data_IF_153843595705
#
_entry.id   IF_153843595705
#
_cell.length_a   1.000
_cell.length_b   1.000
_cell.length_c   1.000
_cell.angle_alpha   90.00
_cell.angle_beta   90.00
_cell.angle_gamma   90.00
#
_symmetry.space_group_name_H-M   'P 1'
#
loop_
_entity.id
_entity.type
_entity.pdbx_description
1 polymer ?
#
# COMPACT_ATOMS: atom_id res chain seq x y z
N UNK A 1 0.02 17.00 3.85
CA UNK A 1 -0.58 16.48 2.84
C UNK A 1 0.19 16.45 1.82
N UNK A 2 -0.07 15.44 0.83
CA UNK A 2 1.15 15.26 -0.42
C UNK A 2 0.14 14.99 -1.64
N UNK A 3 0.50 15.62 -2.76
CA UNK A 3 -0.29 15.35 -4.11
C UNK A 3 0.78 14.63 -4.82
N UNK A 4 0.07 14.13 -6.15
CA UNK A 4 1.00 13.60 -7.20
C UNK A 4 0.59 13.96 -8.19
N UNK A 5 1.22 14.48 -9.00
CA UNK A 5 0.55 15.15 -10.49
C UNK A 5 1.43 14.46 -11.35
N UNK A 6 1.11 14.17 -12.65
CA UNK A 6 1.92 13.77 -14.20
C UNK A 6 2.40 14.75 -14.53
N UNK A 7 3.75 14.78 -15.09
CA UNK A 7 4.52 15.63 -15.90
C UNK A 7 5.25 15.26 -16.85
N UNK A 8 5.50 15.28 -18.26
CA UNK A 8 6.01 14.65 -18.62
C UNK A 8 6.06 12.86 -18.91
N UNK A 9 4.69 12.51 -18.08
CA UNK A 9 4.98 10.83 -17.58
C UNK A 9 5.89 10.20 -16.38
N UNK A 10 5.95 11.54 -15.94
CA UNK A 10 6.24 11.08 -14.57
C UNK A 10 5.60 11.65 -13.45
N UNK A 11 5.84 11.52 -12.22
CA UNK A 11 5.22 11.69 -11.10
C UNK A 11 5.69 12.39 -10.29
N UNK A 12 5.31 13.94 -10.11
CA UNK A 12 5.82 15.09 -9.25
C UNK A 12 5.27 15.28 -7.98
N UNK A 13 5.85 15.36 -7.02
CA UNK A 13 5.11 15.37 -5.44
C UNK A 13 5.30 17.17 -5.51
N UNK A 14 4.15 17.18 -4.58
CA UNK A 14 4.48 18.56 -4.23
C UNK A 14 3.20 18.39 -2.86
N UNK A 15 3.58 19.33 -1.57
CA UNK A 15 2.97 19.21 -0.37
C UNK A 15 2.49 20.22 -0.78
N UNK A 16 1.26 19.90 0.45
CA UNK A 16 -0.30 21.11 0.54
C UNK A 16 -0.24 21.67 1.33
N UNK A 17 -0.14 23.08 1.47
CA UNK A 17 -0.16 23.76 2.89
C UNK A 17 -1.67 24.64 3.60
N UNK A 18 -2.68 24.93 2.47
CA UNK A 18 -4.04 25.12 1.90
C UNK A 18 -4.78 24.26 1.22
N UNK A 19 -5.99 24.70 1.55
CA UNK A 19 -6.98 24.28 0.72
C UNK A 19 -6.94 25.25 -0.79
N UNK A 20 -6.78 26.30 -0.56
CA UNK A 20 -6.53 27.44 -1.93
C UNK A 20 -5.60 26.83 -2.59
N UNK A 21 -4.07 26.52 -2.26
CA UNK A 21 -3.24 25.55 -3.24
C UNK A 21 -3.60 24.20 -3.58
N UNK A 22 -4.28 23.24 -2.89
CA UNK A 22 -5.19 22.49 -3.28
C UNK A 22 -5.79 22.24 -4.62
N UNK A 23 -6.74 23.91 -4.68
CA UNK A 23 -7.50 23.94 -5.80
C UNK A 23 -6.83 24.04 -6.99
N UNK A 24 -5.33 24.60 -6.74
CA UNK A 24 -4.31 24.98 -7.96
C UNK A 24 -4.01 23.35 -8.90
N UNK A 25 -4.26 22.85 -8.25
CA UNK A 25 -3.94 21.00 -9.07
C UNK A 25 -4.75 20.59 -9.50
N UNK A 26 -4.51 19.62 -10.37
CA UNK A 26 -5.34 18.43 -10.75
C UNK A 26 -4.22 16.88 -10.63
N UNK A 27 -4.16 16.11 -9.12
CA UNK A 27 -3.36 15.22 -8.69
C UNK A 27 -4.07 14.08 -9.22
N UNK A 28 -3.56 13.10 -9.89
CA UNK A 28 -3.97 11.93 -9.65
C UNK A 28 -4.18 10.61 -8.40
N UNK A 29 -3.15 11.62 -7.59
CA UNK A 29 -2.97 10.37 -6.34
C UNK A 29 -2.72 11.92 -5.01
N UNK A 30 -3.74 11.66 -4.11
CA UNK A 30 -3.34 12.56 -2.69
C UNK A 30 -3.32 11.62 -1.81
N UNK A 31 -2.02 11.65 -1.09
CA UNK A 31 -1.30 11.21 -0.25
C UNK A 31 -1.88 12.10 1.28
N UNK A 32 -2.23 10.93 1.87
CA UNK A 32 -2.85 11.39 3.29
C UNK A 32 -2.20 11.35 4.30
N UNK A 33 -0.47 11.14 4.81
CA UNK A 33 0.32 10.45 5.74
C UNK A 33 -0.06 11.39 6.60
N UNK A 34 -0.42 10.34 8.41
CA UNK A 34 -0.62 10.74 9.17
C UNK A 34 -1.49 12.25 8.95
N UNK A 35 -2.60 12.08 8.68
CA UNK A 35 -3.45 13.66 8.27
C UNK A 35 -3.73 14.47 9.08
N UNK A 36 -3.34 16.10 9.77
CA UNK A 36 -4.61 16.38 10.26
C UNK A 36 -5.75 16.45 10.20
N UNK A 37 -6.80 16.83 11.04
CA UNK A 37 -7.71 16.88 11.24
C UNK A 37 -8.10 18.26 9.83
N UNK A 38 -7.25 19.00 9.55
CA UNK A 38 -7.57 20.31 8.62
C UNK A 38 -7.18 19.82 7.41
N UNK A 39 -6.39 19.04 7.11
CA UNK A 39 -6.04 18.20 6.06
C UNK A 39 -7.22 17.08 5.18
N UNK A 40 -7.88 16.72 6.04
CA UNK A 40 -9.23 15.88 5.94
C UNK A 40 -9.90 16.25 5.31
N UNK A 41 -10.37 17.69 6.33
CA UNK A 41 -11.20 18.82 6.01
C UNK A 41 -11.31 19.48 4.64
N UNK A 42 -10.00 19.68 4.33
CA UNK A 42 -9.94 20.26 2.90
C UNK A 42 -9.87 19.28 1.85
N UNK A 43 -9.66 18.10 1.74
CA UNK A 43 -10.00 17.11 0.88
C UNK A 43 -11.78 16.95 1.00
N UNK A 44 -12.47 16.77 1.90
CA UNK A 44 -13.61 16.74 2.12
C UNK A 44 -14.33 17.75 1.61
N UNK A 45 -13.76 18.97 1.84
CA UNK A 45 -14.38 19.93 1.04
C UNK A 45 -14.22 20.51 -0.60
N UNK A 46 -12.94 19.92 -0.99
CA UNK A 46 -12.40 20.03 -2.14
C UNK A 46 -13.22 18.79 -3.14
N UNK A 47 -13.24 18.20 -3.11
CA UNK A 47 -13.64 16.59 -3.75
C UNK A 47 -14.76 16.59 -3.42
N UNK A 48 -15.54 16.37 -2.34
CA UNK A 48 -17.00 15.73 -1.68
C UNK A 48 -16.31 14.90 -1.12
N UNK A 49 -15.48 14.15 -0.59
CA UNK A 49 -15.20 13.22 -0.21
C UNK A 49 -15.53 13.06 1.13
N UNK A 50 -15.91 12.05 1.77
CA UNK A 50 -16.47 11.25 2.75
C UNK A 50 -15.03 10.57 2.91
N UNK A 51 -14.00 11.13 3.87
CA UNK A 51 -13.04 10.08 4.91
C UNK A 51 -14.13 9.25 6.15
N UNK A 52 -13.72 8.40 6.19
CA UNK A 52 -14.21 7.45 7.55
C UNK A 52 -13.12 8.39 8.56
N UNK A 53 -13.69 8.17 9.70
CA UNK A 53 -12.86 8.76 10.80
C UNK A 53 -11.78 7.17 10.91
N UNK A 54 -12.60 6.28 10.65
CA UNK A 54 -12.45 4.82 11.53
C UNK A 54 -11.39 4.14 9.90
N UNK A 55 -11.44 4.83 9.14
CA UNK A 55 -11.00 4.25 7.79
C UNK A 55 -9.51 3.42 8.21
N UNK A 56 -8.79 3.71 8.81
CA UNK A 56 -7.10 2.71 9.52
C UNK A 56 -7.41 2.55 10.72
N UNK A 57 -8.96 2.34 11.38
CA UNK A 57 -8.79 1.39 12.47
C UNK A 57 -8.63 0.17 12.62
N UNK A 58 -7.92 -0.76 13.30
CA UNK A 58 -7.79 -2.08 13.65
C UNK A 58 -9.17 -2.59 13.21
N UNK A 59 -9.75 -2.53 14.28
CA UNK A 59 -11.37 -3.59 14.80
C UNK A 59 -12.42 -3.36 13.88
N UNK A 60 -11.97 -3.05 12.33
CA UNK A 60 -12.79 -2.58 11.12
C UNK A 60 -13.55 -4.57 10.61
N UNK A 61 -14.31 -4.73 10.64
CA UNK A 61 -14.97 -6.55 10.06
C UNK A 61 -14.38 -6.60 8.36
N UNK A 62 -14.22 -7.66 8.23
CA UNK A 62 -13.63 -7.91 6.96
C UNK A 62 -14.66 -7.40 5.93
N UNK A 63 -15.74 -7.49 5.86
CA UNK A 63 -16.86 -7.43 5.12
C UNK A 63 -17.12 -5.45 4.67
N UNK A 64 -16.25 -4.86 5.65
CA UNK A 64 -16.17 -3.32 5.88
C UNK A 64 -14.70 -3.03 5.13
N UNK A 65 -13.86 -4.10 4.52
CA UNK A 65 -12.87 -3.49 4.01
C UNK A 65 -12.65 -3.59 2.54
N UNK A 66 -13.84 -3.71 1.87
CA UNK A 66 -13.64 -3.59 0.61
C UNK A 66 -15.13 -3.48 0.25
N UNK A 67 -15.78 -1.87 -0.16
CA UNK A 67 -16.74 -1.69 -0.97
C UNK A 67 -17.12 -0.74 -2.18
N UNK A 68 -18.13 -0.53 -2.75
CA UNK A 68 -18.67 0.41 -3.24
C UNK A 68 -19.89 1.21 -3.01
N UNK A 69 -19.22 2.55 -3.26
CA UNK A 69 -20.47 4.03 -2.90
C UNK A 69 -21.56 3.65 -3.95
N UNK A 70 -22.70 4.44 -3.56
CA UNK A 70 -23.57 4.44 -4.96
C UNK A 70 -23.00 5.58 -6.08
N UNK A 71 -22.27 6.66 -5.54
CA UNK A 71 -21.56 7.64 -6.39
C UNK A 71 -20.59 6.70 -7.12
N UNK A 72 -20.14 5.50 -6.83
CA UNK A 72 -18.84 4.46 -7.67
C UNK A 72 -18.09 4.66 -7.42
N UNK A 73 -17.68 5.73 -6.10
CA UNK A 73 -15.91 5.53 -4.98
C UNK A 73 -15.78 4.22 -4.70
N UNK A 74 -14.69 3.49 -4.88
CA UNK A 74 -14.34 2.37 -4.35
C UNK A 74 -13.31 2.59 -3.26
N UNK A 75 -13.54 1.73 -2.09
CA UNK A 75 -13.30 2.16 -0.82
C UNK A 75 -12.71 0.87 -1.00
N UNK A 76 -10.62 0.78 -0.32
CA UNK A 76 -10.14 -0.13 -0.32
C UNK A 76 -9.29 0.00 1.03
N UNK A 77 -9.26 -1.25 1.71
CA UNK A 77 -8.13 -1.39 3.04
C UNK A 77 -7.49 -2.15 3.02
N UNK A 78 -6.18 -2.02 2.98
CA UNK A 78 -5.33 -3.16 3.27
C UNK A 78 -4.10 -3.07 4.06
N UNK A 79 -3.54 -4.09 4.01
CA UNK A 79 -2.32 -4.29 5.26
C UNK A 79 -1.17 -4.57 4.28
N UNK A 80 -0.18 -3.58 4.68
CA UNK A 80 1.64 -3.51 4.22
C UNK A 80 2.57 -3.69 5.37
N UNK A 81 2.89 -5.05 4.57
CA UNK A 81 4.28 -5.09 5.55
C UNK A 81 5.06 -3.81 5.53
N UNK A 82 5.63 -3.63 6.63
CA UNK A 82 6.63 -2.32 7.25
C UNK A 82 8.16 -2.91 7.65
N UNK A 83 8.92 -2.35 7.84
CA UNK A 83 10.33 -2.26 9.05
C UNK A 83 11.07 -3.71 8.85
N UNK A 84 10.67 -4.66 7.63
CA UNK A 84 11.63 -5.61 7.77
C UNK A 84 13.24 -4.85 7.52
N UNK A 85 14.18 -6.32 8.76
CA UNK A 85 15.62 -6.03 8.81
C UNK A 85 15.92 -4.73 9.22
N UNK A 86 14.94 -3.30 9.26
CA UNK A 86 15.40 -2.08 11.11
C UNK A 86 15.41 -2.64 12.18
N UNK A 87 13.90 -2.85 12.53
CA UNK A 87 12.92 -2.71 13.63
C UNK A 87 11.90 -4.65 13.61
N UNK A 88 11.11 -4.40 14.35
CA UNK A 88 10.68 -5.33 14.39
C UNK A 88 9.51 -5.48 13.34
N UNK A 89 9.09 -6.56 12.11
CA UNK A 89 8.19 -6.00 11.31
C UNK A 89 7.13 -6.15 11.45
N UNK A 90 6.45 -5.36 11.30
CA UNK A 90 4.90 -4.62 11.23
C UNK A 90 4.48 -4.84 10.44
N UNK A 91 2.60 -4.87 10.52
CA UNK A 91 1.75 -4.78 9.16
C UNK A 91 1.29 -3.41 9.57
N UNK A 92 1.45 -2.45 8.54
CA UNK A 92 0.54 -1.04 8.63
C UNK A 92 -0.58 -1.07 7.64
N UNK A 93 -1.30 -0.59 8.03
CA UNK A 93 -3.15 -0.49 7.40
C UNK A 93 -2.97 0.96 6.58
N UNK A 94 -3.10 0.59 5.19
CA UNK A 94 -3.51 1.75 4.29
C UNK A 94 -4.98 2.21 3.76
N UNK A 95 -5.75 3.15 4.10
CA UNK A 95 -6.88 3.07 2.95
C UNK A 95 -6.99 3.53 1.55
N UNK A 96 -7.65 3.00 1.16
CA UNK A 96 -7.69 3.74 -0.23
C UNK A 96 -8.92 4.19 -0.99
N UNK A 97 -8.93 5.38 -1.43
CA UNK A 97 -10.38 5.60 -1.93
C UNK A 97 -10.23 6.23 -3.53
N UNK A 98 -10.68 5.15 -4.01
CA UNK A 98 -10.48 5.47 -6.00
C UNK A 98 -11.57 5.92 -6.30
N UNK A 99 -11.65 7.52 -6.69
CA UNK A 99 -12.79 8.50 -7.11
C UNK A 99 -12.51 8.61 -8.73
N UNK A 100 -13.03 7.99 -9.55
CA UNK A 100 -13.76 8.45 -10.81
C UNK A 100 -14.64 9.18 -11.17
N UNK A 101 -14.94 10.24 -10.55
CA UNK A 101 -15.89 10.89 -10.87
C UNK A 101 -15.50 11.82 -11.84
N UNK A 102 -16.43 11.28 -12.72
CA UNK A 102 -16.66 12.04 -14.06
C UNK A 102 -17.17 11.08 -15.23
N UNK A 103 -17.27 10.19 -14.65
CA UNK A 103 -18.26 8.59 -15.61
C UNK A 103 -17.32 8.98 -17.20
N UNK A 104 -16.42 9.28 -17.20
CA UNK A 104 -15.50 9.21 -18.46
C UNK A 104 -14.29 8.01 -18.18
N UNK A 105 -14.40 7.16 -18.67
CA UNK A 105 -13.10 6.57 -18.63
C UNK A 105 -11.65 6.74 -19.06
N UNK A 106 -11.80 8.33 -20.00
CA UNK A 106 -10.89 8.64 -20.30
C UNK A 106 -10.72 9.93 -18.64
N UNK A 107 -11.00 9.89 -18.53
CA UNK A 107 -10.99 10.56 -16.69
C UNK A 107 -9.79 9.80 -16.26
N UNK A 108 -8.58 10.71 -15.87
CA UNK A 108 -7.24 9.66 -14.89
C UNK A 108 -7.94 9.32 -13.59
N UNK A 109 -8.75 9.95 -13.16
CA UNK A 109 -9.15 9.75 -11.69
C UNK A 109 -8.38 10.11 -10.74
N UNK A 110 -9.18 10.18 -9.50
CA UNK A 110 -7.87 10.24 -8.32
C UNK A 110 -7.67 9.09 -7.23
N UNK A 111 -6.52 8.76 -6.99
CA UNK A 111 -6.43 7.88 -6.22
C UNK A 111 -6.21 8.77 -4.74
N UNK A 112 -7.12 8.39 -3.60
CA UNK A 112 -6.62 9.21 -2.11
C UNK A 112 -6.32 7.79 -1.48
N UNK A 113 -5.39 7.84 -1.09
CA UNK A 113 -4.19 6.86 0.33
C UNK A 113 -4.12 7.56 1.67
N UNK A 114 -4.35 6.86 3.04
CA UNK A 114 -4.88 7.43 4.34
C UNK A 114 -4.05 6.33 4.24
N UNK A 115 -3.07 7.13 5.64
CA UNK A 115 -2.21 5.83 6.66
C UNK A 115 -1.75 6.36 7.65
N UNK A 116 -1.46 6.23 8.84
CA UNK A 116 -0.48 6.94 9.78
C UNK A 116 1.23 6.83 10.18
N UNK A 117 1.52 5.78 9.31
CA UNK A 117 3.25 5.22 9.11
C UNK A 117 3.15 5.26 8.25
N UNK A 118 4.66 5.24 7.33
CA UNK A 118 5.61 5.57 6.44
C UNK A 118 5.53 3.49 6.18
N UNK A 119 5.27 3.65 4.56
CA UNK A 119 5.17 2.38 3.56
C UNK A 119 6.21 1.73 2.48
N UNK A 120 7.00 0.96 3.11
CA UNK A 120 8.07 0.78 1.93
C UNK A 120 7.69 0.53 0.86
N UNK A 121 6.02 0.38 0.47
CA UNK A 121 6.04 0.20 -1.28
C UNK A 121 5.48 1.74 -2.16
N UNK A 122 5.08 2.52 -0.96
CA UNK A 122 4.70 4.46 -1.36
C UNK A 122 6.29 4.89 -1.23
N UNK A 123 7.20 4.24 -0.93
CA UNK A 123 8.32 4.96 -1.04
C UNK A 123 8.76 4.35 -2.69
N UNK A 124 9.29 3.26 -2.22
CA UNK A 124 9.29 2.44 -4.04
C UNK A 124 8.65 3.32 -4.75
N UNK A 125 7.78 3.22 -4.55
CA UNK A 125 6.55 4.06 -5.93
C UNK A 125 6.98 5.38 -6.54
N UNK A 126 7.40 5.91 -5.27
CA UNK A 126 7.47 7.39 -5.68
C UNK A 126 8.84 7.97 -6.02
N UNK A 127 9.89 7.00 -5.49
CA UNK A 127 11.59 7.00 -6.22
C UNK A 127 11.11 6.34 -7.61
N UNK A 128 10.58 5.35 -8.41
CA UNK A 128 10.49 4.93 -9.74
C UNK A 128 9.71 6.02 -10.39
N UNK A 129 8.42 6.10 -10.36
CA UNK A 129 7.77 6.50 -10.64
C UNK A 129 8.29 8.34 -11.07
N UNK A 130 9.31 8.82 -10.05
CA UNK A 130 10.20 10.08 -10.60
C UNK A 130 11.35 9.27 -11.38
N UNK A 131 11.56 8.68 -11.72
CA UNK A 131 12.52 7.96 -12.65
C UNK A 131 12.00 7.52 -14.24
N UNK A 132 11.08 6.63 -14.08
CA UNK A 132 10.38 6.03 -15.45
C UNK A 132 9.33 6.91 -15.46
N UNK A 133 9.82 7.26 -16.90
CA UNK A 133 8.45 8.00 -17.52
C UNK A 133 7.10 7.03 -18.12
N UNK A 134 6.20 7.13 -17.70
CA UNK A 134 5.26 6.45 -18.12
C UNK A 134 4.91 4.81 -17.56
N UNK A 135 5.53 4.66 -16.27
CA UNK A 135 5.31 4.24 -15.25
C UNK A 135 3.98 4.23 -14.73
N UNK A 136 3.62 5.36 -14.43
CA UNK A 136 1.82 5.68 -14.12
C UNK A 136 1.37 6.50 -15.62
N UNK A 137 0.38 5.83 -15.41
CA UNK A 137 -0.89 6.51 -16.85
C UNK A 137 -1.81 7.30 -16.05
N UNK A 138 -2.58 6.95 -14.77
CA UNK A 138 -3.75 7.23 -14.55
C UNK A 138 -3.48 6.29 -12.60
N UNK A 139 -4.48 7.53 -11.59
CA UNK A 139 -4.64 6.65 -10.50
C UNK A 139 -4.69 5.56 -10.25
N UNK A 140 -5.66 4.38 -11.12
CA UNK A 140 -5.65 2.92 -10.93
C UNK A 140 -4.36 2.48 -10.95
N UNK A 141 -3.40 2.90 -11.75
CA UNK A 141 -2.24 2.48 -11.99
C UNK A 141 -1.29 2.51 -10.82
N UNK A 142 -1.48 4.03 -10.03
CA UNK A 142 -0.97 4.22 -8.69
C UNK A 142 -1.20 3.20 -7.68
N UNK A 143 -2.69 2.64 -7.71
CA UNK A 143 -3.12 1.77 -7.01
C UNK A 143 -2.05 0.34 -7.19
N UNK A 144 -2.48 -0.44 -8.63
CA UNK A 144 -1.71 -1.24 -9.23
C UNK A 144 -0.37 -1.26 -8.44
N UNK A 145 0.39 -0.72 -8.89
CA UNK A 145 1.89 -0.40 -8.55
C UNK A 145 2.20 -0.43 -7.24
N UNK A 146 1.30 0.01 -6.41
CA UNK A 146 1.20 0.06 -4.50
C UNK A 146 1.19 -1.37 -3.79
N UNK A 147 0.31 -2.13 -4.80
CA UNK A 147 0.42 -3.46 -4.25
C UNK A 147 1.64 -4.07 -5.27
N UNK A 148 1.56 -4.33 -6.18
CA UNK A 148 3.05 -4.58 -6.72
C UNK A 148 4.11 -4.65 -6.00
N UNK A 149 4.43 -3.38 -5.53
CA UNK A 149 5.52 -3.10 -4.59
C UNK A 149 5.61 -3.73 -2.90
N UNK A 150 4.54 -3.81 -2.24
CA UNK A 150 4.02 -4.69 -1.62
C UNK A 150 4.48 -6.38 -2.07
N UNK A 151 4.00 -6.66 -2.85
CA UNK A 151 4.50 -8.21 -2.98
C UNK A 151 5.93 -8.29 -3.52
N UNK A 152 6.28 -7.31 -4.16
CA UNK A 152 8.10 -7.38 -4.40
C UNK A 152 8.78 -7.00 -2.36
N UNK A 153 8.72 -6.09 -1.77
CA UNK A 153 9.13 -6.41 -0.42
C UNK A 153 8.60 -7.36 0.80
N UNK A 154 7.37 -8.12 0.21
CA UNK A 154 7.48 -9.44 0.70
C UNK A 154 7.74 -10.18 0.49
N UNK A 155 8.38 -10.58 -0.75
CA UNK A 155 9.23 -11.44 -1.48
C UNK A 155 10.56 -11.24 -1.03
N UNK A 156 11.28 -10.40 -0.93
CA UNK A 156 12.42 -10.29 -0.88
C UNK A 156 12.49 -10.22 1.01
N UNK A 157 11.72 -9.88 1.77
CA UNK A 157 11.41 -10.35 3.27
C UNK A 157 11.40 -11.74 3.44
N UNK A 158 10.69 -12.48 2.38
CA UNK A 158 10.69 -13.45 2.99
C UNK A 158 12.22 -14.61 2.22
N UNK A 159 13.00 -14.37 0.97
CA UNK A 159 14.13 -14.64 0.81
C UNK A 159 15.50 -14.50 2.29
N UNK A 160 14.92 -12.92 2.98
CA UNK A 160 15.87 -13.02 3.91
C UNK A 160 15.42 -14.02 5.02
N UNK A 161 14.27 -14.30 5.30
CA UNK A 161 13.91 -15.45 6.36
C UNK A 161 14.12 -16.66 5.91
N UNK A 162 14.37 -17.04 4.73
CA UNK A 162 15.29 -18.00 4.22
C UNK A 162 16.11 -18.69 4.44
N UNK A 163 17.17 -17.26 4.27
CA UNK A 163 18.66 -17.51 4.54
C UNK A 163 19.02 -17.35 5.97
N UNK A 164 17.82 -16.55 6.96
CA UNK A 164 18.13 -16.80 8.36
C UNK A 164 18.11 -17.96 9.32
N UNK A 165 17.16 -18.67 8.87
CA UNK A 165 16.53 -20.35 8.95
C UNK A 165 17.28 -21.23 8.24
N UNK A 166 18.35 -20.93 7.22
CA UNK A 166 19.30 -21.25 6.98
C UNK A 166 20.59 -21.66 7.76
N UNK A 167 20.80 -20.29 8.36
CA UNK A 167 21.85 -20.14 9.19
C UNK A 167 21.76 -20.87 10.37
N UNK A 168 20.66 -20.51 11.22
CA UNK A 168 19.99 -21.45 12.36
C UNK A 168 20.63 -23.03 12.00
N UNK A 169 19.49 -23.77 11.24
CA UNK A 169 20.17 -25.11 10.26
C UNK A 169 21.28 -25.47 10.58
N UNK A 170 22.22 -24.72 10.23
CA UNK A 170 23.55 -25.07 9.95
C UNK A 170 24.35 -24.78 11.53
N UNK A 171 23.86 -23.86 12.24
CA UNK A 171 24.50 -23.97 13.94
C UNK A 171 23.59 -25.56 14.53
N UNK A 172 22.82 -25.75 14.58
CA UNK A 172 22.17 -26.69 14.92
C UNK A 172 23.17 -28.08 14.85
N UNK A 173 22.91 -28.20 13.09
CA UNK A 173 23.64 -29.36 12.58
C UNK A 173 25.16 -29.92 13.00
N UNK A 174 26.01 -28.55 13.33
CA UNK A 174 27.18 -28.43 13.51
C UNK A 174 27.34 -29.49 14.96
N UNK A 175 25.94 -29.19 15.91
CA UNK A 175 26.28 -30.52 17.32
C UNK A 175 26.81 -29.48 18.08
N UNK A 176 27.20 -28.32 18.49
CA UNK A 176 27.59 -27.61 19.52
C UNK A 176 26.80 -26.38 20.08
N UNK A 177 25.33 -27.33 20.63
CA UNK A 177 24.52 -26.76 20.79
C UNK A 177 24.44 -26.45 22.67
N UNK A 178 25.06 -25.06 22.83
CA UNK A 178 25.05 -24.80 24.28
C UNK A 178 22.99 -23.83 25.18
N UNK A 179 22.90 -24.11 26.01
CA UNK A 179 21.62 -23.58 26.17
C UNK A 179 21.24 -22.23 25.19
N UNK A 180 22.45 -21.44 25.64
CA UNK A 180 22.40 -19.88 25.02
C UNK A 180 22.28 -19.97 23.34
N UNK A 181 22.93 -20.72 22.79
CA UNK A 181 22.71 -21.12 21.27
C UNK A 181 21.23 -21.54 21.07
N UNK A 182 20.83 -22.49 21.58
CA UNK A 182 19.30 -23.07 21.51
C UNK A 182 18.39 -21.71 22.12
N UNK A 183 18.58 -20.83 22.44
CA UNK A 183 18.02 -19.57 23.13
C UNK A 183 17.72 -19.03 22.29
N UNK A 184 18.47 -18.39 21.19
CA UNK A 184 18.79 -17.16 19.94
C UNK A 184 18.31 -18.64 18.99
N UNK A 185 18.33 -20.08 18.85
CA UNK A 185 17.78 -20.23 17.59
C UNK A 185 16.13 -20.12 17.83
N UNK A 186 15.57 -20.71 18.85
CA UNK A 186 14.03 -20.60 18.91
C UNK A 186 13.52 -19.07 18.62
N UNK A 187 14.51 -17.97 19.57
CA UNK A 187 14.52 -16.56 19.24
C UNK A 187 14.10 -16.27 17.70
N UNK A 188 14.88 -16.86 16.54
CA UNK A 188 14.88 -16.59 15.36
C UNK A 188 13.91 -17.30 14.72
N UNK A 189 13.68 -18.66 15.42
CA UNK A 189 12.65 -19.17 14.32
C UNK A 189 11.38 -18.69 14.59
N UNK A 190 11.22 -18.10 16.18
CA UNK A 190 10.20 -17.33 16.53
C UNK A 190 9.64 -16.09 15.75
N UNK A 191 10.42 -15.33 15.78
CA UNK A 191 10.61 -13.81 14.44
C UNK A 191 10.35 -14.44 13.17
N UNK A 192 11.01 -15.32 12.28
CA UNK A 192 10.59 -16.00 11.17
C UNK A 192 9.34 -16.14 10.95
N UNK A 193 9.07 -17.02 11.68
CA UNK A 193 7.48 -17.59 12.04
C UNK A 193 6.50 -16.66 12.06
N UNK A 194 6.92 -15.42 13.07
CA UNK A 194 6.10 -14.29 12.78
C UNK A 194 5.69 -13.21 11.73
N UNK A 195 7.07 -13.21 11.19
CA UNK A 195 7.10 -12.60 9.84
C UNK A 195 6.79 -13.18 9.00
N UNK A 196 6.79 -14.31 8.42
CA UNK A 196 5.97 -15.05 7.76
C UNK A 196 4.11 -15.18 7.42
N UNK A 197 4.02 -15.52 8.72
CA UNK A 197 2.19 -14.64 9.09
C UNK A 197 1.86 -13.43 8.74
N UNK A 198 2.80 -12.51 9.13
CA UNK A 198 2.61 -11.21 8.60
C UNK A 198 2.72 -10.54 6.72
N UNK A 199 3.41 -11.70 6.12
CA UNK A 199 3.79 -11.57 4.76
C UNK A 199 2.69 -12.37 4.10
N UNK A 200 1.58 -13.18 4.83
CA UNK A 200 0.96 -14.27 4.26
C UNK A 200 -0.38 -13.59 4.28
N UNK A 201 -0.78 -12.68 5.13
CA UNK A 201 -1.86 -11.73 5.42
C UNK A 201 -1.57 -10.47 4.55
N UNK A 202 -0.57 -9.58 4.50
CA UNK A 202 -0.23 -8.90 3.55
C UNK A 202 -0.45 -9.36 1.93
N UNK A 203 0.00 -10.69 1.08
CA UNK A 203 -0.45 -10.87 0.25
C UNK A 203 -1.71 -11.15 -0.24
N UNK A 204 -2.22 -11.84 0.66
CA UNK A 204 -4.00 -12.13 0.79
C UNK A 204 -5.05 -10.96 0.62
N UNK A 205 -4.48 -9.86 1.49
CA UNK A 205 -5.21 -8.39 1.64
C UNK A 205 -4.79 -7.61 0.04
N UNK A 206 -3.98 -7.81 -0.65
CA UNK A 206 -3.88 -7.36 -1.67
C UNK A 206 -4.65 -8.44 -2.86
N UNK A 207 -4.35 -9.42 -3.21
CA UNK A 207 -5.19 -10.12 -3.61
C UNK A 207 -6.62 -9.98 -3.71
N UNK A 208 -7.00 -10.02 -2.43
CA UNK A 208 -8.63 -9.82 -2.11
C UNK A 208 -8.81 -8.19 -2.89
N UNK A 209 -8.19 -7.24 -2.52
CA UNK A 209 -8.37 -5.73 -3.18
C UNK A 209 -7.96 -5.91 -4.68
N UNK A 210 -7.14 -6.66 -5.22
CA UNK A 210 -7.02 -7.11 -6.94
C UNK A 210 -8.17 -7.53 -7.42
N UNK A 211 -8.83 -8.64 -6.78
CA UNK A 211 -10.29 -9.52 -7.02
C UNK A 211 -11.23 -8.16 -7.38
N UNK A 212 -10.93 -7.61 -6.30
CA UNK A 212 -12.31 -6.37 -5.66
C UNK A 212 -12.35 -5.32 -6.83
N UNK A 213 -11.22 -5.18 -7.38
CA UNK A 213 -11.12 -4.15 -8.55
C UNK A 213 -11.42 -4.39 -9.63
N UNK A 214 -11.40 -5.83 -9.92
CA UNK A 214 -11.50 -6.82 -11.37
C UNK A 214 -13.12 -7.02 -11.65
N UNK A 215 -13.53 -6.70 -10.37
CA UNK A 215 -14.98 -7.05 -10.41
C UNK A 215 -15.85 -5.73 -10.69
N UNK A 216 -15.14 -4.75 -10.04
CA UNK A 216 -15.91 -3.41 -10.42
C UNK A 216 -15.95 -3.02 -11.64
N UNK A 217 -15.37 -3.37 -12.27
CA UNK A 217 -15.40 -3.15 -13.55
C UNK A 217 -15.07 -1.98 -13.91
N UNK A 218 -13.78 -1.24 -13.39
CA UNK A 218 -12.89 -0.10 -13.12
C UNK A 218 -11.57 0.53 -13.99
N UNK A 219 -10.78 -1.00 -13.92
CA UNK A 219 -9.82 -1.70 -14.44
C UNK A 219 -9.39 -1.65 -16.69
N UNK A 220 -9.19 -1.27 -17.11
CA UNK A 220 -8.69 -1.51 -18.50
C UNK A 220 -8.66 -2.85 -18.84
N UNK A 221 -8.54 -3.09 -20.11
CA UNK A 221 -8.07 -4.09 -20.02
C UNK A 221 -6.68 -4.68 -19.83
N UNK A 222 -5.92 -3.62 -20.47
CA UNK A 222 -4.45 -3.82 -19.95
C UNK A 222 -4.18 -3.65 -18.38
N UNK A 223 -5.00 -3.23 -17.99
CA UNK A 223 -4.71 -2.86 -16.30
C UNK A 223 -5.68 -4.20 -15.96
N UNK A 224 -6.53 -4.97 -16.44
CA UNK A 224 -7.14 -5.93 -15.88
C UNK A 224 -5.79 -7.38 -15.63
N UNK A 225 -4.87 -7.51 -17.15
CA UNK A 225 -4.51 -8.72 -17.51
C UNK A 225 -2.85 -8.56 -16.67
N UNK A 226 -2.80 -7.73 -16.00
CA UNK A 226 -1.84 -6.72 -14.89
C UNK A 226 -2.56 -7.25 -13.77
N UNK A 227 -3.23 -6.78 -12.90
CA UNK A 227 -4.25 -7.36 -11.91
C UNK A 227 -4.16 -8.94 -11.83
N UNK A 228 -4.18 -9.81 -12.66
CA UNK A 228 -4.21 -11.12 -12.65
C UNK A 228 -2.47 -11.85 -12.39
N UNK A 229 -1.65 -10.98 -12.79
CA UNK A 229 -0.17 -11.21 -13.13
C UNK A 229 0.60 -10.92 -11.16
N UNK A 230 -0.17 -10.23 -10.76
CA UNK A 230 0.31 -9.45 -9.35
C UNK A 230 -0.32 -10.74 -8.63
#
# INVERSE_FOLDING_TARGET
LNIFTLSNGRLVQEEIDSLEELSQYRPIWVDLDDPTPEERRWVRQYYGLQIPEDAIDDDIEESARFFEEDNGELHIRSDFLADVGEDEPRSVRAAFILNLVNDDLRSKGVLFSIHEEDIPAFRLLRMRARRMPGLIEDSREVLLRLFDGDVEYSADALEGAQDALEEVSAKVLKGDVSDEVASEVLATIARQENLNGMIRRSVMDTRRALSFMMRSKMLTPQQFEEAQQT
#
